data_IF_529881885730
#
_entry.id   IF_529881885730
#
_cell.length_a   1.000
_cell.length_b   1.000
_cell.length_c   1.000
_cell.angle_alpha   90.00
_cell.angle_beta   90.00
_cell.angle_gamma   90.00
#
_symmetry.space_group_name_H-M   'P 1'
#
loop_
_entity.id
_entity.type
_entity.pdbx_description
1 polymer ?
#
# COMPACT_ATOMS: atom_id res chain seq x y z
N UNK A 1 -11.45 17.80 6.22
CA UNK A 1 -11.51 19.43 6.46
C UNK A 1 -10.15 20.06 6.01
N UNK A 2 -9.05 19.63 5.04
CA UNK A 2 -8.45 20.77 4.65
C UNK A 2 -9.15 21.29 3.38
N UNK A 3 -8.38 22.69 4.05
CA UNK A 3 -9.26 23.91 2.91
C UNK A 3 -8.64 23.18 1.55
N UNK A 4 -9.12 23.58 0.72
CA UNK A 4 -8.50 23.24 -0.93
C UNK A 4 -7.01 24.44 -0.78
N UNK A 5 -5.89 24.01 -0.20
CA UNK A 5 -4.88 24.58 -0.52
C UNK A 5 -4.73 24.82 -2.11
N UNK A 6 -4.79 26.15 -2.70
CA UNK A 6 -4.54 26.05 -3.83
C UNK A 6 -3.31 26.27 -4.49
N UNK A 7 -3.22 25.34 -5.02
CA UNK A 7 -1.28 24.88 -5.55
C UNK A 7 -1.11 26.63 -6.12
N UNK A 8 0.27 26.49 -5.88
CA UNK A 8 0.81 27.31 -6.47
C UNK A 8 1.33 27.56 -7.85
N UNK A 9 1.63 27.91 -8.74
CA UNK A 9 1.81 28.03 -10.21
C UNK A 9 3.20 26.82 -10.32
N UNK A 10 4.16 26.81 -9.16
CA UNK A 10 5.18 26.54 -9.48
C UNK A 10 4.81 24.81 -9.52
N UNK A 11 4.03 24.33 -8.28
CA UNK A 11 3.52 23.60 -8.06
C UNK A 11 2.86 22.89 -8.69
N UNK A 12 2.00 23.66 -10.35
CA UNK A 12 1.15 23.09 -11.41
C UNK A 12 1.86 22.94 -12.10
N UNK A 13 3.26 23.49 -12.47
CA UNK A 13 4.14 23.26 -13.89
C UNK A 13 4.75 22.28 -13.05
N UNK A 14 5.39 21.86 -11.87
CA UNK A 14 6.07 20.70 -11.26
C UNK A 14 5.00 19.16 -11.51
N UNK A 15 3.50 19.56 -11.24
CA UNK A 15 2.85 18.32 -11.28
C UNK A 15 2.50 18.10 -13.01
N UNK A 16 2.16 18.85 -13.50
CA UNK A 16 2.07 19.04 -14.61
C UNK A 16 3.26 18.63 -15.73
N UNK A 17 4.63 18.79 -15.23
CA UNK A 17 6.18 18.02 -16.35
C UNK A 17 6.38 16.87 -15.69
N UNK A 18 5.66 16.67 -14.37
CA UNK A 18 5.65 14.73 -14.11
C UNK A 18 4.57 14.38 -14.67
N UNK A 19 3.31 15.08 -15.50
CA UNK A 19 2.30 14.20 -15.99
C UNK A 19 2.50 13.62 -17.41
N UNK A 20 3.48 14.57 -17.92
CA UNK A 20 3.92 14.59 -19.50
C UNK A 20 5.33 14.01 -19.57
N UNK A 21 5.84 13.57 -18.02
CA UNK A 21 7.22 12.73 -18.14
C UNK A 21 8.51 13.80 -18.70
N UNK A 22 8.12 14.88 -18.23
CA UNK A 22 9.62 15.33 -18.75
C UNK A 22 10.03 16.00 -17.30
N UNK A 23 11.64 14.87 -17.70
CA UNK A 23 12.27 14.72 -16.06
C UNK A 23 12.98 16.02 -16.38
N UNK A 24 13.68 16.60 -17.25
CA UNK A 24 14.39 18.05 -17.57
C UNK A 24 13.53 19.20 -16.18
N UNK A 25 12.04 19.55 -16.67
CA UNK A 25 11.62 20.59 -16.07
C UNK A 25 11.16 20.03 -14.80
N UNK A 26 11.15 19.02 -14.22
CA UNK A 26 10.90 18.37 -12.66
C UNK A 26 12.12 18.25 -12.07
N UNK A 27 13.23 17.80 -12.75
CA UNK A 27 14.68 18.56 -12.29
C UNK A 27 14.54 19.94 -11.67
N UNK A 28 14.38 20.60 -12.68
CA UNK A 28 14.91 21.93 -12.49
C UNK A 28 14.02 22.32 -11.50
N UNK A 29 12.72 21.98 -11.38
CA UNK A 29 11.67 22.98 -10.51
C UNK A 29 11.85 22.04 -8.75
N UNK A 30 12.41 20.89 -8.92
CA UNK A 30 13.39 20.55 -7.25
C UNK A 30 15.00 21.10 -7.05
N UNK A 31 15.96 21.33 -8.24
CA UNK A 31 16.84 22.15 -7.98
C UNK A 31 16.56 23.45 -7.72
N UNK A 32 16.05 23.97 -8.01
CA UNK A 32 15.64 25.70 -8.10
C UNK A 32 15.42 26.03 -6.43
N UNK A 33 16.57 26.41 -5.76
CA UNK A 33 16.98 27.39 -4.52
C UNK A 33 15.93 28.46 -4.76
N UNK A 34 15.46 29.27 -5.19
CA UNK A 34 15.16 30.53 -5.29
C UNK A 34 13.56 30.71 -5.60
N UNK A 35 13.08 28.98 -5.53
CA UNK A 35 11.37 28.87 -5.61
C UNK A 35 11.06 28.09 -4.45
N UNK A 36 10.07 28.11 -3.42
CA UNK A 36 9.53 27.80 -2.40
C UNK A 36 8.86 26.18 -2.84
N UNK A 37 9.59 25.27 -3.44
CA UNK A 37 8.78 24.24 -4.25
C UNK A 37 8.00 22.82 -2.80
N UNK A 38 6.99 23.40 -2.64
CA UNK A 38 6.12 21.27 -2.15
C UNK A 38 6.97 20.10 -3.06
N UNK A 39 7.36 19.05 -2.90
CA UNK A 39 7.79 18.32 -4.38
C UNK A 39 7.19 17.63 -3.63
N UNK A 40 6.01 17.43 -2.62
CA UNK A 40 5.23 16.36 -1.78
C UNK A 40 3.74 16.97 -2.08
N UNK A 41 3.51 18.22 -2.82
CA UNK A 41 2.12 18.49 -3.36
C UNK A 41 1.43 17.66 -4.20
N UNK A 42 0.10 17.47 -4.18
CA UNK A 42 -0.88 16.68 -4.89
C UNK A 42 -1.77 17.05 -5.49
N UNK A 43 -1.84 17.04 -6.95
CA UNK A 43 -3.20 17.43 -7.30
C UNK A 43 -4.77 17.04 -6.46
N UNK A 44 -5.44 17.86 -7.51
CA UNK A 44 -7.04 17.91 -7.32
C UNK A 44 -8.02 16.71 -7.08
N UNK A 45 -6.98 15.37 -7.24
CA UNK A 45 -7.15 14.46 -7.23
C UNK A 45 -6.29 13.54 -6.01
N UNK A 46 -5.42 14.00 -5.49
CA UNK A 46 -4.51 13.85 -4.16
C UNK A 46 -3.64 12.80 -4.56
N UNK A 47 -3.04 12.64 -6.24
CA UNK A 47 -2.32 12.60 -6.91
C UNK A 47 -0.60 12.92 -6.48
N UNK A 48 0.44 12.97 -6.10
CA UNK A 48 1.38 13.27 -5.88
C UNK A 48 2.49 12.95 -7.71
N UNK A 49 3.44 13.75 -7.50
CA UNK A 49 4.39 13.84 -8.65
C UNK A 49 4.59 12.42 -8.86
N UNK A 50 5.44 11.47 -7.97
CA UNK A 50 5.64 9.89 -8.47
C UNK A 50 3.87 8.93 -8.33
N UNK A 51 3.59 9.41 -8.29
CA UNK A 51 1.92 9.11 -8.55
C UNK A 51 1.65 8.67 -10.30
N UNK A 52 1.65 9.72 -10.63
CA UNK A 52 1.76 10.63 -12.09
C UNK A 52 2.89 9.83 -12.68
N UNK A 53 4.05 9.65 -12.55
CA UNK A 53 5.32 8.69 -12.90
C UNK A 53 5.32 7.82 -13.46
N UNK A 54 4.66 7.11 -11.75
CA UNK A 54 4.05 5.51 -11.85
C UNK A 54 3.08 5.37 -13.29
N UNK A 55 2.31 6.34 -13.33
CA UNK A 55 0.84 5.85 -13.84
C UNK A 55 1.55 6.12 -15.69
N UNK A 56 2.84 7.06 -16.07
CA UNK A 56 3.42 7.57 -17.14
C UNK A 56 3.85 6.14 -17.47
N UNK A 57 4.36 5.34 -16.61
CA UNK A 57 5.48 3.79 -16.28
C UNK A 57 7.15 4.62 -16.62
N UNK A 58 7.04 5.82 -16.54
CA UNK A 58 8.60 6.34 -16.07
C UNK A 58 9.18 6.26 -15.34
N UNK A 59 10.18 5.28 -15.37
CA UNK A 59 11.60 4.45 -14.36
C UNK A 59 11.98 5.92 -13.53
N UNK A 60 12.94 6.38 -14.92
CA UNK A 60 13.55 7.59 -14.91
C UNK A 60 13.46 8.48 -13.96
N UNK A 61 12.13 8.63 -14.18
CA UNK A 61 11.12 9.65 -13.23
C UNK A 61 10.96 9.50 -11.82
N UNK A 62 10.95 8.32 -11.89
CA UNK A 62 10.72 7.84 -10.40
C UNK A 62 11.46 7.71 -9.55
N UNK A 63 13.02 7.07 -10.30
CA UNK A 63 14.13 6.62 -9.60
C UNK A 63 14.27 8.73 -8.80
N UNK A 64 13.98 9.89 -10.09
CA UNK A 64 14.34 11.21 -9.31
C UNK A 64 13.98 11.31 -8.54
N UNK A 65 12.63 10.85 -8.40
CA UNK A 65 11.34 11.76 -7.43
C UNK A 65 11.92 10.85 -5.71
N UNK A 66 12.26 9.30 -5.79
CA UNK A 66 12.30 8.97 -4.89
C UNK A 66 13.82 9.08 -3.84
N UNK A 67 14.39 10.28 -4.88
CA UNK A 67 15.53 11.15 -4.11
C UNK A 67 15.32 12.10 -2.99
N UNK A 68 14.01 12.87 -3.46
CA UNK A 68 13.66 13.87 -2.52
C UNK A 68 11.88 14.08 -1.99
N UNK A 69 11.23 12.65 -2.41
CA UNK A 69 10.00 12.54 -2.09
C UNK A 69 9.88 11.53 -0.73
N UNK A 70 8.98 12.39 0.33
CA UNK A 70 8.77 11.95 1.63
C UNK A 70 8.63 10.14 1.41
N UNK A 71 8.65 9.04 2.04
CA UNK A 71 8.32 7.98 2.27
C UNK A 71 6.95 7.30 2.48
N UNK A 72 5.89 8.34 2.87
CA UNK A 72 4.51 8.55 3.00
C UNK A 72 3.71 8.63 1.42
N UNK A 73 4.41 9.14 0.46
CA UNK A 73 3.99 9.36 -0.86
C UNK A 73 4.35 8.16 -1.37
N UNK A 74 5.62 7.70 -1.27
CA UNK A 74 6.08 6.61 -2.02
C UNK A 74 5.47 5.39 -1.31
N UNK A 75 5.27 5.01 -0.13
CA UNK A 75 4.60 3.89 -0.26
C UNK A 75 2.83 4.04 -0.52
N UNK A 76 2.30 4.87 -0.42
CA UNK A 76 0.89 5.39 -1.89
C UNK A 76 1.04 5.11 -3.42
N UNK A 77 2.30 5.66 -3.29
CA UNK A 77 2.61 5.78 -5.03
C UNK A 77 3.54 3.89 -4.81
N UNK A 78 3.94 2.95 -4.48
CA UNK A 78 4.07 1.53 -4.20
C UNK A 78 2.77 0.69 -4.32
N UNK A 79 1.38 0.78 -3.60
CA UNK A 79 0.26 0.44 -3.34
C UNK A 79 -0.74 0.50 -4.95
N UNK A 80 0.27 1.82 -5.43
CA UNK A 80 -0.34 1.79 -7.18
C UNK A 80 0.16 1.22 -7.96
N UNK A 81 1.27 1.41 -7.79
CA UNK A 81 1.94 0.50 -8.70
C UNK A 81 1.86 -1.17 -8.64
N UNK A 82 1.67 -1.27 -7.13
CA UNK A 82 0.84 -2.86 -7.32
C UNK A 82 -0.64 -2.66 -7.89
N UNK A 83 -1.46 -1.54 -7.80
CA UNK A 83 -2.82 -2.12 -7.95
C UNK A 83 -2.78 -2.10 -9.81
N UNK A 84 -2.06 -1.04 -10.12
CA UNK A 84 -1.60 -1.22 -11.48
C UNK A 84 -1.11 -2.24 -12.49
N UNK A 85 -0.38 -3.00 -11.48
CA UNK A 85 0.67 -3.87 -11.78
C UNK A 85 1.84 -3.96 -12.82
N UNK A 86 2.56 -2.83 -12.31
CA UNK A 86 3.83 -2.08 -13.29
C UNK A 86 4.96 -2.85 -12.55
N UNK A 87 5.33 -4.06 -12.55
CA UNK A 87 6.52 -4.89 -12.18
C UNK A 87 7.60 -4.51 -11.91
N UNK A 88 7.84 -3.92 -13.03
CA UNK A 88 9.49 -3.17 -13.02
C UNK A 88 9.81 -2.10 -12.11
N UNK A 89 8.17 -1.37 -11.69
CA UNK A 89 8.36 -0.02 -10.92
C UNK A 89 8.12 -0.59 -9.76
N UNK A 90 7.04 -1.30 -9.34
CA UNK A 90 7.45 -1.79 -8.27
C UNK A 90 8.98 -2.68 -7.70
N UNK A 91 9.72 -3.31 -8.71
CA UNK A 91 11.08 -3.48 -8.31
C UNK A 91 12.27 -2.42 -7.92
N UNK A 92 11.65 -0.89 -8.68
CA UNK A 92 12.17 -0.07 -8.61
C UNK A 92 12.62 0.32 -7.32
N UNK A 93 11.42 0.91 -6.83
CA UNK A 93 10.80 1.43 -5.49
C UNK A 93 10.98 0.55 -4.26
N UNK A 94 11.21 -0.59 -4.47
CA UNK A 94 11.18 -1.92 -3.28
C UNK A 94 12.94 -1.74 -3.20
N UNK A 95 13.31 -2.01 -4.08
CA UNK A 95 15.26 -2.19 -4.33
C UNK A 95 15.43 -0.53 -4.12
N UNK A 96 15.28 0.04 -4.02
CA UNK A 96 15.47 1.58 -3.77
C UNK A 96 16.31 2.03 -2.31
N UNK A 97 17.61 1.94 -1.72
CA UNK A 97 18.11 2.39 -1.15
C UNK A 97 17.20 3.46 -0.08
N UNK A 98 17.07 4.62 -0.91
CA UNK A 98 15.59 5.10 0.19
C UNK A 98 14.70 4.66 0.79
N UNK A 99 14.06 4.05 0.17
CA UNK A 99 12.53 3.11 -0.08
C UNK A 99 13.07 2.45 1.42
N UNK A 100 14.40 1.33 1.67
CA UNK A 100 14.58 0.27 2.48
C UNK A 100 14.66 0.80 3.47
N UNK A 101 15.84 2.36 3.60
CA UNK A 101 15.88 3.40 4.93
C UNK A 101 14.92 3.39 5.62
N UNK A 102 14.00 4.56 4.89
CA UNK A 102 12.73 4.94 4.81
C UNK A 102 11.47 3.98 5.66
N UNK A 103 11.25 2.87 5.11
CA UNK A 103 10.37 1.83 5.52
C UNK A 103 10.84 1.56 6.80
N UNK A 104 12.00 1.15 7.21
CA UNK A 104 12.21 0.62 8.60
C UNK A 104 11.95 1.34 9.59
N UNK A 105 12.58 2.51 9.31
CA UNK A 105 12.72 4.08 9.97
C UNK A 105 10.60 4.14 10.35
N UNK A 106 9.68 4.25 9.26
CA UNK A 106 8.60 4.34 9.07
C UNK A 106 7.56 3.55 10.09
N UNK A 107 7.84 2.28 10.11
CA UNK A 107 7.44 1.12 10.45
C UNK A 107 7.64 1.67 12.14
N UNK A 108 8.74 2.09 12.89
CA UNK A 108 8.91 2.05 13.95
C UNK A 108 8.16 3.67 14.76
N UNK A 109 8.43 4.93 13.68
CA UNK A 109 7.41 6.08 14.38
C UNK A 109 6.28 5.89 13.92
N UNK A 110 5.47 5.41 12.96
CA UNK A 110 4.34 5.05 12.96
C UNK A 110 3.69 4.71 13.97
N UNK A 111 2.83 5.24 14.65
CA UNK A 111 1.39 4.71 14.98
C UNK A 111 0.49 3.58 14.47
N UNK A 112 0.14 2.29 15.06
CA UNK A 112 -0.35 1.47 14.12
C UNK A 112 -1.42 1.55 13.40
N UNK A 113 -1.29 1.10 12.05
CA UNK A 113 -2.18 1.79 10.93
C UNK A 113 -3.70 1.72 11.29
N UNK A 114 -4.47 0.82 12.53
CA UNK A 114 -5.74 0.28 12.65
C UNK A 114 -5.85 2.02 13.09
N UNK A 115 -5.45 2.28 13.94
CA UNK A 115 -5.91 3.61 14.88
C UNK A 115 -6.02 4.90 14.09
N UNK A 116 -5.13 4.95 12.73
CA UNK A 116 -5.47 6.20 11.78
C UNK A 116 -6.86 6.02 11.30
N UNK A 117 -7.35 7.65 11.58
CA UNK A 117 -8.73 8.12 11.27
C UNK A 117 -8.96 9.29 10.43
N UNK A 118 -7.21 9.15 9.44
CA UNK A 118 -7.31 10.18 8.11
C UNK A 118 -7.07 9.61 6.84
N UNK A 119 -8.38 10.28 6.04
CA UNK A 119 -8.66 9.12 5.06
C UNK A 119 -7.74 10.07 3.99
N UNK A 120 -6.57 10.44 4.13
CA UNK A 120 -5.35 10.75 2.92
C UNK A 120 -5.39 9.82 1.88
N UNK A 121 -4.69 8.16 2.45
CA UNK A 121 -4.84 6.64 1.51
C UNK A 121 -6.50 6.88 0.81
N UNK A 122 -6.20 6.41 -0.58
CA UNK A 122 -7.18 5.81 -1.46
C UNK A 122 -7.31 4.16 -0.60
N UNK A 123 -6.33 3.83 -0.54
CA UNK A 123 -6.25 2.50 -0.29
C UNK A 123 -7.17 2.02 1.54
N UNK A 124 -6.87 0.85 2.34
CA UNK A 124 -7.46 1.26 3.47
C UNK A 124 -6.17 0.75 4.25
N UNK A 125 -6.40 1.48 5.44
CA UNK A 125 -4.88 1.39 6.19
C UNK A 125 -4.52 0.15 7.01
N UNK A 126 -4.95 -1.07 6.31
CA UNK A 126 -4.70 -2.37 6.84
C UNK A 126 -3.98 -3.21 5.89
N UNK A 127 -4.26 -2.47 4.40
CA UNK A 127 -3.66 -3.17 2.86
C UNK A 127 -1.90 -2.89 3.22
N UNK A 128 -1.47 -3.90 3.37
CA UNK A 128 0.02 -3.64 2.88
C UNK A 128 0.20 -4.05 1.83
N UNK A 129 1.70 -3.96 1.24
CA UNK A 129 2.08 -4.26 -0.27
C UNK A 129 1.74 -5.50 -0.59
N UNK A 130 2.24 -6.61 0.61
CA UNK A 130 2.19 -7.81 -0.22
C UNK A 130 0.23 -8.41 -0.12
N UNK A 131 -0.30 -7.94 1.20
CA UNK A 131 -1.90 -8.21 1.12
C UNK A 131 -2.57 -7.68 -0.06
N UNK A 132 -2.19 -6.64 -0.98
CA UNK A 132 -2.63 -5.76 -2.01
C UNK A 132 -2.11 -6.42 -3.51
N UNK A 133 -0.56 -7.05 -3.47
CA UNK A 133 0.05 -8.13 -4.64
C UNK A 133 -1.15 -9.07 -4.74
N UNK A 134 -1.10 -9.72 -3.60
CA UNK A 134 -2.18 -11.13 -3.03
C UNK A 134 -3.53 -10.76 -3.32
N UNK A 135 -4.25 -9.50 -3.58
CA UNK A 135 -5.47 -9.85 -3.88
C UNK A 135 -5.71 -9.42 -5.34
N UNK A 136 -4.71 -9.08 -6.50
CA UNK A 136 -4.44 -8.94 -7.76
C UNK A 136 -3.90 -9.95 -8.34
N UNK A 137 -3.40 -11.00 -7.37
CA UNK A 137 -3.28 -12.45 -7.59
C UNK A 137 -1.42 -12.26 -8.92
N UNK A 138 -0.81 -11.31 -8.07
CA UNK A 138 -0.08 -11.18 -9.02
C UNK A 138 1.36 -11.88 -8.49
N UNK A 139 1.99 -12.94 -9.33
CA UNK A 139 2.78 -13.67 -8.13
C UNK A 139 4.00 -13.24 -8.57
N UNK A 140 4.56 -12.49 -9.73
CA UNK A 140 5.98 -11.63 -9.75
C UNK A 140 6.45 -11.03 -8.51
N UNK A 141 5.11 -9.65 -8.45
CA UNK A 141 4.95 -8.97 -7.38
C UNK A 141 4.91 -9.83 -5.87
N UNK A 142 4.32 -10.64 -5.60
CA UNK A 142 4.10 -11.37 -4.50
C UNK A 142 5.80 -11.84 -4.20
N UNK A 143 6.24 -12.85 -5.31
CA UNK A 143 7.75 -13.28 -5.22
C UNK A 143 8.87 -12.57 -4.54
N UNK A 144 8.88 -10.94 -4.88
CA UNK A 144 9.81 -10.35 -5.06
C UNK A 144 9.46 -9.76 -3.23
N UNK A 145 8.42 -9.40 -2.67
CA UNK A 145 8.03 -9.18 -1.76
C UNK A 145 8.67 -10.66 -0.61
N UNK A 146 8.15 -11.56 -0.83
CA UNK A 146 8.29 -12.96 -0.11
C UNK A 146 9.72 -13.44 -0.38
N UNK A 147 10.94 -13.42 -1.15
CA UNK A 147 12.19 -13.17 -1.30
C UNK A 147 12.71 -12.10 0.18
N UNK A 148 11.76 -11.15 0.42
CA UNK A 148 12.94 -10.54 1.07
C UNK A 148 12.44 -10.88 2.36
N UNK A 149 11.11 -11.62 2.76
CA UNK A 149 10.96 -12.12 4.07
C UNK A 149 9.96 -11.79 4.49
N UNK A 150 9.05 -11.02 3.77
CA UNK A 150 7.32 -10.21 4.02
C UNK A 150 6.94 -11.58 3.86
N UNK A 151 5.67 -11.17 5.08
CA UNK A 151 4.53 -12.69 4.61
C UNK A 151 3.18 -11.56 5.60
N UNK A 152 2.26 -12.48 5.17
CA UNK A 152 1.17 -12.00 5.44
C UNK A 152 0.83 -13.00 6.88
N UNK A 153 1.13 -12.48 8.16
CA UNK A 153 0.54 -12.42 9.72
C UNK A 153 -0.80 -13.14 9.03
N UNK A 154 -1.15 -14.57 10.15
CA UNK A 154 -2.52 -14.91 10.25
C UNK A 154 -3.43 -14.16 11.40
N UNK A 155 -4.36 -13.67 11.12
CA UNK A 155 -5.20 -13.02 12.24
C UNK A 155 -5.44 -14.38 12.94
N UNK A 156 -5.66 -13.09 14.45
CA UNK A 156 -5.99 -14.02 15.64
C UNK A 156 -7.45 -14.40 15.46
N UNK A 157 -7.74 -15.80 16.21
CA UNK A 157 -8.87 -16.24 16.11
C UNK A 157 -10.37 -15.22 16.60
N UNK A 158 -11.45 -15.20 16.24
CA UNK A 158 -12.55 -14.14 16.52
C UNK A 158 -12.45 -13.45 18.01
N UNK A 159 -12.41 -14.66 18.88
CA UNK A 159 -12.54 -14.74 20.67
C UNK A 159 -11.17 -14.55 21.19
N UNK A 160 -10.13 -14.55 20.63
CA UNK A 160 -9.18 -14.19 20.89
C UNK A 160 -9.33 -12.39 22.09
N UNK A 161 -8.33 -12.54 23.34
CA UNK A 161 -8.71 -11.67 24.56
C UNK A 161 -7.14 -11.08 24.34
N UNK A 162 -6.37 -11.79 23.66
CA UNK A 162 -4.90 -10.70 23.92
C UNK A 162 -5.45 -8.50 24.46
N UNK A 163 -4.45 -8.13 24.47
CA UNK A 163 -4.57 -6.87 24.67
C UNK A 163 -5.04 -6.20 23.49
N UNK A 164 -4.08 -6.67 22.50
CA UNK A 164 -3.97 -6.12 20.91
C UNK A 164 -5.57 -6.23 20.38
N UNK A 165 -6.20 -7.35 20.81
CA UNK A 165 -7.46 -7.94 19.92
C UNK A 165 -8.56 -7.53 20.68
N UNK A 166 -8.17 -6.74 22.05
CA UNK A 166 -9.52 -6.26 22.71
C UNK A 166 -9.37 -4.71 22.71
N UNK A 167 -8.30 -4.37 22.38
CA UNK A 167 -8.16 -3.08 22.12
C UNK A 167 -8.74 -1.94 20.95
N UNK A 168 -8.22 -3.32 19.75
CA UNK A 168 -8.87 -3.24 18.36
C UNK A 168 -10.62 -2.80 18.29
N UNK A 169 -10.55 -3.94 19.21
CA UNK A 169 -12.49 -4.36 19.05
C UNK A 169 -13.06 -3.54 19.43
N UNK A 170 -12.31 -2.68 20.60
CA UNK A 170 -12.88 -1.28 21.93
C UNK A 170 -13.02 -0.15 20.99
N UNK A 171 -11.79 -0.36 20.02
CA UNK A 171 -11.46 0.95 18.95
C UNK A 171 -12.84 1.08 17.70
N UNK A 172 -12.27 0.13 17.09
CA UNK A 172 -13.90 -0.27 15.84
C UNK A 172 -13.58 -1.49 15.77
N UNK A 173 -14.75 -2.27 15.66
CA UNK A 173 -15.08 -3.09 15.66
C UNK A 173 -15.52 -3.92 13.88
N UNK A 174 -15.38 -2.96 13.59
CA UNK A 174 -15.98 -3.44 12.35
C UNK A 174 -14.62 -3.02 11.32
N UNK A 175 -13.92 -2.10 11.46
CA UNK A 175 -12.44 -1.89 11.10
C UNK A 175 -11.38 -3.43 11.45
N UNK A 176 -11.54 -3.54 12.26
CA UNK A 176 -11.16 -5.27 12.60
C UNK A 176 -11.55 -6.52 12.12
N UNK A 177 -12.82 -6.13 11.66
CA UNK A 177 -13.57 -7.17 10.87
C UNK A 177 -12.83 -7.11 9.44
N UNK A 178 -12.95 -5.98 8.60
CA UNK A 178 -12.35 -5.45 7.45
C UNK A 178 -11.12 -5.77 7.24
N UNK A 179 -10.21 -5.64 8.14
CA UNK A 179 -8.99 -5.75 8.58
C UNK A 179 -8.49 -7.51 8.21
N UNK A 180 -9.43 -8.32 9.05
CA UNK A 180 -9.32 -9.85 9.54
C UNK A 180 -9.86 -10.23 7.85
N UNK A 181 -11.03 -9.56 7.07
CA UNK A 181 -11.65 -10.27 5.95
C UNK A 181 -10.10 -9.66 4.46
N UNK A 182 -9.21 -8.98 4.98
CA UNK A 182 -8.47 -8.58 4.00
C UNK A 182 -7.33 -9.41 3.57
N UNK A 183 -6.71 -9.19 5.06
CA UNK A 183 -5.99 -10.53 5.56
C UNK A 183 -6.21 -12.33 5.01
N UNK A 184 -7.44 -12.70 5.56
CA UNK A 184 -7.85 -13.78 4.96
C UNK A 184 -7.79 -14.00 3.60
N UNK A 185 -8.48 -13.11 2.61
CA UNK A 185 -8.56 -13.04 1.02
C UNK A 185 -7.02 -13.05 0.72
N UNK A 186 -6.07 -12.06 1.31
CA UNK A 186 -4.71 -12.30 0.68
C UNK A 186 -4.34 -13.57 1.19
N UNK A 187 -4.21 -14.41 2.25
CA UNK A 187 -4.14 -15.20 2.34
C UNK A 187 -4.76 -16.92 1.38
N UNK A 188 -5.57 -16.39 0.96
CA UNK A 188 -6.92 -17.27 0.45
C UNK A 188 -6.01 -17.32 -1.20
N UNK A 189 -5.43 -16.22 -1.29
CA UNK A 189 -4.55 -16.02 -2.81
C UNK A 189 -3.77 -16.95 -3.16
N UNK A 190 -4.63 -18.00 -4.92
CA UNK A 190 -3.49 -18.61 -5.48
C UNK A 190 -2.56 -18.37 -5.67
N UNK A 191 -2.21 -17.62 -6.02
CA UNK A 191 -0.51 -17.27 -6.01
C UNK A 191 0.19 -17.02 -4.68
N UNK A 192 -0.20 -16.49 -3.61
CA UNK A 192 0.40 -16.39 -2.68
C UNK A 192 0.54 -17.66 -2.27
N UNK A 193 -0.43 -19.09 -2.19
CA UNK A 193 -0.62 -19.62 -1.83
C UNK A 193 0.53 -21.08 -1.95
N UNK A 194 0.69 -20.59 -3.61
CA UNK A 194 1.77 -21.63 -4.27
C UNK A 194 2.91 -21.16 -4.39
N UNK A 195 3.12 -19.86 -3.62
CA UNK A 195 4.82 -19.69 -3.67
C UNK A 195 5.06 -19.73 -1.70
N UNK A 196 3.99 -19.66 -0.89
CA UNK A 196 4.64 -19.90 0.49
C UNK A 196 3.62 -21.13 1.34
N UNK A 197 3.15 -22.31 0.75
CA UNK A 197 2.72 -23.24 1.37
C UNK A 197 3.47 -24.64 0.98
N UNK A 198 3.98 -25.38 1.38
CA UNK A 198 4.53 -26.28 1.32
C UNK A 198 3.29 -27.32 0.27
N UNK A 199 2.28 -27.56 1.27
CA UNK A 199 0.96 -27.99 0.61
C UNK A 199 0.17 -26.68 0.29
N UNK A 200 0.06 -26.42 -0.63
CA UNK A 200 -1.06 -25.44 -1.11
C UNK A 200 -2.36 -25.97 -1.10
N UNK A 201 -2.50 -26.95 -1.54
CA UNK A 201 -3.51 -27.92 -1.71
C UNK A 201 -4.64 -27.96 -0.21
N UNK A 202 -3.71 -28.66 0.93
CA UNK A 202 -4.30 -28.67 1.97
C UNK A 202 -4.31 -27.26 2.25
N UNK A 203 -3.63 -26.78 2.63
CA UNK A 203 -3.39 -25.38 2.94
C UNK A 203 -5.01 -24.23 2.68
N UNK A 204 -5.63 -24.38 1.12
CA UNK A 204 -6.78 -24.11 0.83
C UNK A 204 -7.89 -24.55 1.24
N UNK A 205 -7.80 -26.05 1.79
CA UNK A 205 -9.15 -26.61 2.16
C UNK A 205 -9.17 -26.20 3.46
N UNK A 206 -8.07 -26.11 4.68
CA UNK A 206 -8.09 -25.59 5.92
C UNK A 206 -8.30 -24.38 6.02
N UNK A 207 -8.05 -23.37 5.15
CA UNK A 207 -8.14 -21.76 5.01
C UNK A 207 -9.58 -21.64 4.39
N UNK A 208 -10.37 -22.85 3.48
CA UNK A 208 -11.53 -22.57 3.20
C UNK A 208 -12.76 -22.82 4.16
N UNK A 209 -12.09 -24.25 5.11
CA UNK A 209 -13.18 -24.21 6.08
C UNK A 209 -13.14 -23.28 7.38
N UNK A 210 -11.87 -22.50 7.55
CA UNK A 210 -11.87 -21.29 8.68
C UNK A 210 -12.86 -20.53 8.50
N UNK A 211 -12.61 -19.54 6.73
CA UNK A 211 -13.23 -18.43 6.25
C UNK A 211 -15.13 -19.16 6.10
N UNK A 212 -15.61 -20.05 6.49
CA UNK A 212 -16.69 -20.31 6.53
C UNK A 212 -16.81 -20.09 7.53
N UNK A 213 -16.29 -20.57 8.71
CA UNK A 213 -16.61 -20.63 10.25
C UNK A 213 -17.00 -18.54 10.27
N UNK A 214 -15.65 -18.25 9.99
CA UNK A 214 -15.88 -16.66 10.21
C UNK A 214 -17.14 -16.23 9.59
N UNK A 215 -17.58 -16.44 8.20
CA UNK A 215 -18.32 -15.93 7.47
C UNK A 215 -20.29 -16.48 8.25
N UNK A 216 -20.21 -17.25 9.45
CA UNK A 216 -21.19 -17.50 10.14
C UNK A 216 -21.26 -16.83 11.18
N UNK A 217 -19.84 -16.19 11.80
CA UNK A 217 -19.89 -15.38 13.10
C UNK A 217 -20.41 -13.74 12.61
N UNK A 218 -19.09 -13.06 11.65
CA UNK A 218 -19.43 -12.29 10.96
C UNK A 218 -19.69 -11.50 9.84
N UNK A 219 -21.17 -11.57 10.30
CA UNK A 219 -22.29 -11.38 9.01
C UNK A 219 -22.01 -10.27 7.93
N UNK A 220 -21.21 -8.98 8.75
CA UNK A 220 -20.89 -7.92 8.24
C UNK A 220 -20.22 -8.06 6.87
N UNK A 221 -19.55 -8.80 6.81
CA UNK A 221 -19.38 -9.33 5.18
C UNK A 221 -19.47 -10.63 4.54
N UNK A 222 -20.62 -11.21 5.19
CA UNK A 222 -20.76 -12.54 4.71
C UNK A 222 -20.24 -13.04 3.10
N UNK A 223 -21.13 -12.05 2.52
CA UNK A 223 -20.50 -12.02 0.73
C UNK A 223 -19.69 -12.06 0.74
N UNK A 224 -18.69 -11.13 1.08
CA UNK A 224 -17.37 -11.55 0.87
C UNK A 224 -16.15 -12.11 1.61
N UNK A 225 -16.74 -13.33 2.16
CA UNK A 225 -16.17 -14.71 2.79
C UNK A 225 -16.33 -15.56 1.88
N UNK A 226 -17.59 -15.68 0.55
CA UNK A 226 -18.10 -16.82 0.40
C UNK A 226 -17.09 -16.96 -1.07
N UNK A 227 -15.49 -16.72 -1.39
CA UNK A 227 -15.02 -16.84 -2.23
C UNK A 227 -14.62 -18.17 -2.59
#
# INVERSE_FOLDING_TARGET
>A
NHPNKQLSDEERVYLNAAALGDIAIVRQSIEDLDSPLNVNCVDYMGRSAIHLAVDCENMELVELLMERINIEHVEEALLHAISRGVTKIVKVIIEHPNYIAGSEQFKRTMKDPFFRTDEKSQFSPDITPLILAAHHNNHEIIQMFLYRNHKIEKPHPIYCQCTDCVTKQNYDSLKRSRSRLHAYKALASPAYMALSSNDPIMATFQLRQEMKKLAQVEKEFKVSWEL
#
